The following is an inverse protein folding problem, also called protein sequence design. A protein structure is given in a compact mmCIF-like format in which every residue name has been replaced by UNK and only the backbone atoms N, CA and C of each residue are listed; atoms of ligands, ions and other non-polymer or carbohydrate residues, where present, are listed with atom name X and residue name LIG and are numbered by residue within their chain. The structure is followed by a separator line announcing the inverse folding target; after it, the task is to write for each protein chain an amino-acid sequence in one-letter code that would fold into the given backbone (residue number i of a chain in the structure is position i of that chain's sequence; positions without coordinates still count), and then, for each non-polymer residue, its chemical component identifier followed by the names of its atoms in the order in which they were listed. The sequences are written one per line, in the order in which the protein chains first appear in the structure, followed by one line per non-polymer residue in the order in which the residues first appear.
data_IF_054616797981
#
_entry.id   IF_054616797981
#
_cell.length_a   1.000
_cell.length_b   1.000
_cell.length_c   1.000
_cell.angle_alpha   90.00
_cell.angle_beta   90.00
_cell.angle_gamma   90.00
#
_symmetry.space_group_name_H-M   'P 1'
#
loop_
_entity.id
_entity.type
_entity.pdbx_description
1 polymer ?
#
# COMPACT_ATOMS: atom_id res chain seq x y z
N UNK A 1 -13.17 -10.09 -29.82
CA UNK A 1 -12.86 -10.69 -29.01
C UNK A 1 -10.95 -11.29 -28.69
N UNK A 2 -11.04 -12.33 -29.77
CA UNK A 2 -9.63 -12.92 -30.30
C UNK A 2 -8.69 -11.93 -31.30
N UNK A 3 -9.93 -11.51 -32.50
CA UNK A 3 -8.92 -10.55 -33.35
C UNK A 3 -8.58 -9.47 -32.95
N UNK A 4 -9.57 -8.61 -31.93
CA UNK A 4 -9.56 -7.40 -31.28
C UNK A 4 -8.22 -7.41 -30.55
N UNK A 5 -7.89 -8.40 -29.86
CA UNK A 5 -6.47 -8.66 -29.45
C UNK A 5 -5.04 -9.02 -30.07
N UNK A 6 -5.22 -9.56 -31.51
CA UNK A 6 -3.91 -9.50 -31.93
C UNK A 6 -4.28 -8.42 -32.77
N UNK A 7 -4.64 -7.97 -33.35
CA UNK A 7 -4.54 -6.29 -33.68
C UNK A 7 -4.03 -5.25 -32.86
N UNK A 8 -4.87 -5.61 -31.76
CA UNK A 8 -3.95 -4.46 -30.78
C UNK A 8 -2.50 -4.96 -30.11
N UNK A 9 -2.08 -6.22 -30.11
CA UNK A 9 -0.96 -7.14 -29.81
C UNK A 9 0.33 -6.37 -31.35
N UNK A 10 -0.20 -6.78 -32.42
CA UNK A 10 0.65 -6.17 -33.59
C UNK A 10 0.67 -4.64 -33.49
N UNK A 11 -0.48 -3.75 -33.72
CA UNK A 11 -0.14 -2.69 -33.42
C UNK A 11 0.96 -1.91 -32.03
N UNK A 12 0.49 -2.52 -30.95
CA UNK A 12 1.86 -2.20 -29.85
C UNK A 12 3.20 -2.74 -30.91
N UNK A 13 3.24 -3.78 -31.38
CA UNK A 13 4.85 -4.55 -31.50
C UNK A 13 5.19 -3.40 -32.83
N UNK A 14 4.52 -3.15 -33.49
CA UNK A 14 4.97 -1.76 -34.41
C UNK A 14 5.08 -0.47 -33.57
N UNK A 15 4.55 -0.15 -32.93
CA UNK A 15 5.02 0.87 -32.32
C UNK A 15 6.58 1.29 -31.35
N UNK A 16 6.40 -0.11 -31.11
CA UNK A 16 8.19 -0.61 -30.16
C UNK A 16 8.59 -0.95 -31.62
N UNK A 17 8.76 -1.13 -32.34
CA UNK A 17 9.44 -1.04 -33.33
C UNK A 17 9.95 0.32 -34.36
N UNK A 18 9.09 1.00 -34.28
CA UNK A 18 9.24 2.07 -34.69
C UNK A 18 10.45 3.03 -33.53
N UNK A 19 9.92 3.16 -32.46
CA UNK A 19 10.14 3.65 -31.64
C UNK A 19 12.02 3.32 -31.06
N UNK A 20 12.47 1.88 -31.50
CA UNK A 20 13.40 1.62 -30.94
C UNK A 20 14.42 2.16 -32.72
N UNK A 21 13.97 2.12 -33.45
CA UNK A 21 14.77 2.88 -34.39
C UNK A 21 14.87 4.47 -34.79
N UNK A 22 13.77 4.64 -33.99
CA UNK A 22 13.73 6.45 -34.15
C UNK A 22 14.95 7.15 -33.17
N UNK A 23 14.92 5.98 -32.11
CA UNK A 23 16.17 6.36 -30.95
C UNK A 23 17.82 6.50 -31.80
N UNK A 24 18.05 5.34 -32.71
CA UNK A 24 19.18 5.14 -32.96
C UNK A 24 18.82 6.11 -34.75
N UNK A 25 18.38 6.89 -35.17
CA UNK A 25 17.86 6.90 -36.59
C UNK A 25 18.71 8.10 -36.93
N UNK A 26 19.50 9.45 -35.98
CA UNK A 26 19.97 10.34 -36.26
C UNK A 26 21.40 10.51 -35.83
N UNK A 27 22.14 9.05 -35.21
CA UNK A 27 23.43 8.77 -35.26
C UNK A 27 24.32 9.24 -36.46
N UNK A 28 25.62 9.61 -36.09
CA UNK A 28 26.30 9.62 -37.67
C UNK A 28 26.72 8.89 -37.87
N UNK A 29 27.28 7.21 -36.93
CA UNK A 29 27.50 6.28 -37.66
C UNK A 29 26.83 5.07 -36.95
N UNK A 30 25.65 5.39 -38.14
CA UNK A 30 24.79 3.95 -38.09
C UNK A 30 24.84 2.92 -39.18
N UNK A 31 25.05 1.86 -38.80
CA UNK A 31 25.20 1.09 -40.29
C UNK A 31 24.11 0.12 -39.96
N UNK A 32 23.53 -0.84 -41.35
CA UNK A 32 22.52 -1.80 -40.60
C UNK A 32 22.42 -2.83 -39.89
N UNK A 33 23.54 -3.40 -39.57
CA UNK A 33 23.92 -3.92 -38.10
C UNK A 33 22.87 -3.65 -36.89
N UNK A 34 23.37 -1.92 -36.79
CA UNK A 34 22.46 -1.60 -35.43
C UNK A 34 20.99 -1.67 -35.65
N UNK A 35 20.29 -1.08 -36.53
CA UNK A 35 19.23 -1.97 -36.87
C UNK A 35 18.63 -3.10 -36.67
N UNK A 36 19.49 -3.89 -37.32
CA UNK A 36 19.32 -5.02 -36.98
C UNK A 36 19.09 -5.82 -34.91
N UNK A 37 20.11 -5.24 -34.96
CA UNK A 37 20.58 -5.31 -33.09
C UNK A 37 19.18 -4.66 -32.38
N UNK A 38 19.12 -3.35 -32.33
CA UNK A 38 17.85 -2.79 -32.12
C UNK A 38 16.75 -3.44 -32.28
N UNK A 39 16.04 -4.23 -33.25
CA UNK A 39 14.81 -5.01 -33.35
C UNK A 39 15.39 -6.15 -33.13
N UNK A 40 16.80 -6.94 -32.46
CA UNK A 40 16.55 -8.43 -31.85
C UNK A 40 16.33 -7.93 -30.61
N UNK A 41 16.86 -7.05 -29.88
CA UNK A 41 16.23 -6.29 -28.32
C UNK A 41 15.28 -6.65 -28.30
N UNK A 42 14.36 -6.00 -28.91
CA UNK A 42 12.58 -6.19 -28.84
C UNK A 42 12.23 -7.79 -28.29
N UNK A 43 12.79 -8.28 -29.47
CA UNK A 43 12.18 -10.20 -29.43
C UNK A 43 12.94 -10.78 -28.23
N UNK A 44 13.74 -9.98 -27.23
CA UNK A 44 14.80 -10.60 -26.32
C UNK A 44 13.49 -11.47 -25.12
N UNK A 45 13.86 -11.81 -24.38
CA UNK A 45 13.01 -12.17 -22.97
C UNK A 45 13.47 -10.84 -22.20
N UNK A 46 14.49 -10.22 -22.05
CA UNK A 46 14.44 -9.47 -21.37
C UNK A 46 13.74 -7.86 -21.47
N UNK A 47 13.57 -7.78 -22.90
CA UNK A 47 12.69 -6.61 -23.46
C UNK A 47 11.16 -7.25 -22.61
N UNK A 48 10.64 -7.83 -22.29
CA UNK A 48 9.31 -8.56 -22.38
C UNK A 48 9.67 -8.39 -20.89
N UNK A 49 10.49 -8.79 -20.20
CA UNK A 49 10.79 -8.65 -18.71
C UNK A 49 10.28 -6.97 -18.40
N UNK A 50 11.17 -6.09 -18.98
CA UNK A 50 11.11 -4.62 -18.77
C UNK A 50 10.30 -4.32 -19.06
N UNK A 51 9.70 -4.57 -20.25
CA UNK A 51 7.90 -4.15 -20.45
C UNK A 51 6.92 -4.44 -19.20
N UNK A 52 6.91 -5.59 -18.89
CA UNK A 52 5.90 -6.36 -17.74
C UNK A 52 6.51 -5.01 -16.32
N UNK A 53 7.86 -5.47 -16.24
CA UNK A 53 8.29 -4.44 -15.11
C UNK A 53 7.68 -3.02 -15.11
N UNK A 54 7.57 -2.72 -15.96
CA UNK A 54 7.51 -1.16 -16.62
C UNK A 54 5.92 -0.53 -16.55
N UNK A 55 4.91 -1.74 -17.39
CA UNK A 55 3.53 -1.62 -16.95
C UNK A 55 3.36 -1.69 -15.11
N UNK A 56 3.65 -2.52 -14.85
CA UNK A 56 3.50 -2.97 -13.52
C UNK A 56 3.68 -1.92 -12.52
N UNK A 57 5.22 -1.36 -12.87
CA UNK A 57 5.25 0.06 -11.75
C UNK A 57 4.53 1.09 -12.31
N UNK A 58 4.00 1.35 -13.01
CA UNK A 58 2.44 2.66 -13.63
C UNK A 58 1.80 2.19 -12.89
N UNK A 59 1.32 0.71 -13.07
CA UNK A 59 0.00 0.06 -12.46
C UNK A 59 -0.38 0.62 -10.46
N UNK A 60 1.38 0.25 -10.24
CA UNK A 60 1.56 0.56 -8.68
C UNK A 60 1.37 2.65 -8.15
N UNK A 61 1.58 2.89 -9.47
CA UNK A 61 2.44 4.70 -9.06
C UNK A 61 0.75 5.04 -9.28
N UNK A 62 -0.11 4.93 -10.15
CA UNK A 62 -1.43 5.02 -10.53
C UNK A 62 -2.83 4.69 -9.53
N UNK A 63 -2.29 3.55 -9.30
CA UNK A 63 -2.95 2.78 -7.91
C UNK A 63 -2.75 3.10 -6.62
N UNK A 64 -1.73 3.88 -6.27
CA UNK A 64 -1.20 5.45 -5.08
C UNK A 64 -1.50 6.29 -5.11
N UNK A 65 -1.32 6.74 -6.29
CA UNK A 65 -2.34 8.38 -6.73
C UNK A 65 -3.54 8.18 -6.61
N UNK A 66 -4.60 6.71 -6.55
CA UNK A 66 -5.82 6.74 -6.08
C UNK A 66 -6.11 6.65 -4.65
N UNK A 67 -4.78 6.02 -3.55
CA UNK A 67 -5.43 6.71 -2.57
C UNK A 67 -5.29 7.33 -1.71
N UNK A 68 -6.52 7.92 -0.77
CA UNK A 68 -6.84 9.13 -0.19
C UNK A 68 -6.43 9.02 1.33
N UNK A 69 -6.12 9.56 1.74
CA UNK A 69 -5.90 9.34 3.58
C UNK A 69 -7.06 9.75 4.10
N UNK A 70 -7.47 8.89 4.74
CA UNK A 70 -8.53 8.94 5.47
C UNK A 70 -9.09 9.96 6.62
N UNK A 71 -8.08 10.50 6.66
CA UNK A 71 -8.07 11.35 7.84
C UNK A 71 -8.41 12.90 7.35
N UNK A 72 -7.64 13.35 5.87
CA UNK A 72 -7.28 14.75 4.56
C UNK A 72 -8.24 14.77 4.07
N UNK A 73 -8.64 12.98 3.66
CA UNK A 73 -9.23 12.86 1.99
C UNK A 73 -8.51 13.48 0.75
N UNK A 74 -7.37 13.83 1.04
CA UNK A 74 -5.99 13.94 -0.07
C UNK A 74 -5.58 12.97 -0.69
N UNK A 75 -5.66 13.24 -2.46
CA UNK A 75 -5.26 12.29 -2.68
C UNK A 75 -3.58 12.60 -2.55
N UNK A 76 -3.04 10.73 -2.99
CA UNK A 76 -1.25 10.42 -3.01
C UNK A 76 -0.64 10.28 -2.10
N UNK A 77 -1.28 10.71 -1.00
CA UNK A 77 -0.77 10.05 0.46
C UNK A 77 -1.04 8.86 1.21
N UNK A 78 -0.09 7.65 0.99
CA UNK A 78 -0.06 6.55 1.90
C UNK A 78 0.02 7.26 3.14
N UNK A 79 -0.65 6.38 3.99
CA UNK A 79 -0.95 6.48 5.26
C UNK A 79 0.26 6.87 5.98
N UNK A 80 1.42 6.24 6.04
CA UNK A 80 2.81 6.80 6.57
C UNK A 80 3.16 8.03 5.98
N UNK A 81 3.03 8.64 4.85
CA UNK A 81 3.18 9.93 4.36
C UNK A 81 2.20 11.19 5.11
N UNK A 82 0.88 10.56 5.09
CA UNK A 82 -0.24 11.41 5.62
C UNK A 82 0.29 12.49 6.80
N UNK A 83 0.33 13.29 7.50
CA UNK A 83 0.62 14.16 7.99
C UNK A 83 0.33 13.42 9.04
N UNK A 84 1.16 13.34 10.22
CA UNK A 84 0.27 12.87 12.11
C UNK A 84 -0.20 14.34 12.71
N UNK A 85 -1.52 14.39 12.25
CA UNK A 85 -2.48 15.22 12.59
C UNK A 85 -2.23 15.70 13.86
N UNK A 86 -1.85 16.34 14.58
CA UNK A 86 -1.77 17.06 16.16
C UNK A 86 -2.68 16.21 16.68
N UNK A 87 -2.16 15.37 17.48
CA UNK A 87 -3.10 14.65 18.35
C UNK A 87 -3.99 15.64 18.83
N UNK A 88 -5.08 15.69 18.57
CA UNK A 88 -6.08 17.17 18.85
C UNK A 88 -6.44 16.83 20.70
N UNK A 89 -6.07 17.86 20.63
CA UNK A 89 -5.68 18.07 22.47
C UNK A 89 -7.40 18.00 22.78
N UNK A 90 -8.25 17.28 22.05
CA UNK A 90 -9.46 16.97 22.61
C UNK A 90 -9.92 16.97 24.16
N UNK A 91 -10.49 17.68 24.84
CA UNK A 91 -11.04 17.18 26.41
C UNK A 91 -11.84 16.24 25.93
N UNK A 92 -12.10 15.12 26.63
CA UNK A 92 -13.47 14.72 27.08
C UNK A 92 -14.46 15.54 27.08
N UNK A 93 -16.12 15.50 26.80
CA UNK A 93 -16.81 16.17 26.91
C UNK A 93 -17.71 16.16 27.94
N UNK A 94 -17.56 15.27 28.88
CA UNK A 94 -17.76 14.99 30.08
C UNK A 94 -16.67 14.49 31.41
N UNK A 95 -16.62 14.85 32.36
CA UNK A 95 -15.82 14.77 33.71
C UNK A 95 -15.43 13.00 33.67
N UNK A 96 -14.05 13.11 33.97
CA UNK A 96 -13.72 11.41 34.26
C UNK A 96 -15.17 10.71 35.10
N UNK A 97 -15.35 9.51 34.95
CA UNK A 97 -16.38 9.56 35.64
C UNK A 97 -15.85 8.69 36.90
N UNK A 98 -14.73 8.41 37.19
CA UNK A 98 -14.09 8.00 38.45
C UNK A 98 -13.68 8.93 39.26
N UNK A 99 -13.02 10.16 39.71
CA UNK A 99 -13.34 11.52 40.34
C UNK A 99 -13.68 12.61 40.05
N UNK A 100 -14.78 12.23 39.16
CA UNK A 100 -15.45 13.21 38.46
C UNK A 100 -14.87 14.79 38.89
N UNK A 101 -13.78 14.84 39.50
CA UNK A 101 -13.04 16.38 39.44
C UNK A 101 -12.34 17.17 37.87
N UNK A 102 -13.21 16.31 37.16
CA UNK A 102 -12.50 17.09 35.96
C UNK A 102 -12.64 16.67 34.48
N UNK A 103 -12.35 17.27 33.22
CA UNK A 103 -12.68 16.94 32.08
C UNK A 103 -11.24 16.36 31.62
N UNK A 104 -10.41 14.95 31.62
CA UNK A 104 -9.62 14.56 31.65
C UNK A 104 -9.79 12.43 31.37
N UNK A 105 -8.72 12.23 30.74
CA UNK A 105 -8.98 10.81 30.18
C UNK A 105 -8.36 9.81 31.19
N UNK A 106 -8.82 8.67 31.04
CA UNK A 106 -8.11 7.47 32.41
C UNK A 106 -6.80 7.86 32.57
N UNK A 107 -6.08 7.62 31.42
CA UNK A 107 -4.77 7.20 31.91
C UNK A 107 -4.06 8.63 32.59
N UNK A 108 -5.27 10.00 32.81
CA UNK A 108 -4.29 11.24 32.69
C UNK A 108 -5.07 11.36 34.37
N UNK A 109 -5.92 10.94 35.04
CA UNK A 109 -6.10 10.84 36.24
C UNK A 109 -5.25 10.64 37.06
N UNK A 110 -4.66 11.56 37.96
CA UNK A 110 -4.14 11.30 39.06
C UNK A 110 -4.70 11.41 40.42
N UNK A 111 -5.95 11.78 40.40
CA UNK A 111 -6.95 11.94 41.81
C UNK A 111 -6.73 10.78 42.37
N UNK A 112 -6.46 10.52 43.73
CA UNK A 112 -6.91 9.75 44.91
C UNK A 112 -8.38 9.68 45.59
N UNK A 113 -9.06 10.95 45.46
CA UNK A 113 -10.48 10.69 45.84
C UNK A 113 -11.43 11.76 44.67
N UNK A 114 -12.61 11.01 45.19
CA UNK A 114 -13.63 11.35 44.00
C UNK A 114 -14.29 12.62 44.62
N UNK A 115 -15.02 13.71 43.94
CA UNK A 115 -15.67 14.61 43.64
C UNK A 115 -16.21 15.19 45.31
N UNK A 116 -16.62 14.09 45.69
CA UNK A 116 -17.34 13.78 47.48
C UNK A 116 -15.85 14.11 48.46
N UNK A 117 -15.03 13.23 48.35
CA UNK A 117 -13.62 13.33 49.29
C UNK A 117 -13.73 12.22 49.47
N UNK A 118 -14.31 10.76 48.68
CA UNK A 118 -13.87 9.84 48.83
C UNK A 118 -12.91 8.71 48.18
N UNK A 119 -12.24 8.23 48.87
CA UNK A 119 -11.54 7.28 48.21
C UNK A 119 -11.69 6.50 47.12
N UNK A 120 -11.03 6.57 45.93
CA UNK A 120 -11.59 5.83 44.68
C UNK A 120 -11.01 4.19 44.71
N UNK A 121 -11.27 3.14 44.19
CA UNK A 121 -11.12 1.76 44.20
C UNK A 121 -9.60 1.91 43.72
N UNK A 122 -9.08 1.09 44.25
CA UNK A 122 -7.46 0.91 43.51
C UNK A 122 -7.85 0.51 41.95
N UNK A 123 -6.72 1.08 40.95
CA UNK A 123 -7.36 0.72 39.87
C UNK A 123 -6.29 -0.70 39.53
N UNK A 124 -7.04 -1.95 39.67
CA UNK A 124 -6.71 -3.26 39.56
C UNK A 124 -6.45 -3.13 37.99
N UNK A 125 -4.95 -3.51 37.92
CA UNK A 125 -4.27 -3.93 36.41
C UNK A 125 -4.88 -5.59 36.15
N UNK A 126 -6.23 -5.33 35.26
CA UNK A 126 -6.95 -6.24 34.20
C UNK A 126 -5.92 -6.54 33.51
N UNK A 127 -5.23 -7.78 33.66
CA UNK A 127 -4.60 -7.77 32.57
C UNK A 127 -5.63 -8.12 31.19
N UNK A 128 -5.95 -7.25 30.72
CA UNK A 128 -6.83 -7.88 29.11
C UNK A 128 -7.05 -8.99 28.59
N UNK A 129 -8.01 -9.72 28.28
CA UNK A 129 -8.16 -11.52 28.05
C UNK A 129 -7.72 -11.21 26.32
N UNK A 130 -6.77 -11.84 26.31
CA UNK A 130 -7.00 -12.57 24.78
C UNK A 130 -8.35 -12.30 24.19
N UNK A 131 -8.24 -11.49 23.09
CA UNK A 131 -9.46 -11.52 22.65
C UNK A 131 -9.66 -12.54 21.39
N UNK A 132 -10.38 -13.75 21.87
CA UNK A 132 -10.51 -14.34 20.50
C UNK A 132 -10.97 -13.96 18.92
N UNK A 133 -10.67 -14.86 17.72
CA UNK A 133 -11.16 -14.16 17.23
C UNK A 133 -10.14 -14.30 15.41
N UNK A 134 -9.25 -14.96 15.44
CA UNK A 134 -8.64 -15.30 13.90
C UNK A 134 -9.03 -16.85 13.49
N UNK A 135 -9.67 -16.59 11.83
CA UNK A 135 -10.43 -17.75 11.59
C UNK A 135 -9.42 -19.17 11.09
N UNK A 136 -9.51 -20.17 11.57
CA UNK A 136 -8.48 -21.15 11.24
C UNK A 136 -8.36 -21.32 9.37
N UNK A 137 -7.64 -21.01 8.74
CA UNK A 137 -7.50 -21.76 7.42
C UNK A 137 -7.40 -23.39 7.68
N UNK A 138 -8.07 -24.26 7.34
CA UNK A 138 -7.75 -25.27 6.95
C UNK A 138 -6.26 -25.46 6.06
N UNK A 139 -5.48 -26.01 6.30
CA UNK A 139 -4.44 -26.56 5.49
C UNK A 139 -4.01 -28.01 5.29
N UNK A 140 -4.42 -28.35 4.44
CA UNK A 140 -3.71 -29.09 3.58
C UNK A 140 -3.13 -30.26 4.40
N UNK A 141 -3.39 -31.37 4.11
CA UNK A 141 -2.70 -32.88 4.40
C UNK A 141 -1.80 -33.18 3.50
N UNK A 142 -0.81 -32.86 3.82
CA UNK A 142 0.28 -33.70 3.17
C UNK A 142 0.36 -35.54 3.75
N UNK A 143 -0.10 -36.54 2.58
CA UNK A 143 0.59 -37.84 3.07
C UNK A 143 0.82 -38.17 1.65
N UNK A 144 2.39 -37.88 1.82
CA UNK A 144 2.82 -39.70 1.44
C UNK A 144 2.77 -40.72 0.98
N UNK A 145 3.53 -41.43 0.12
CA UNK A 145 2.99 -41.99 -1.05
C UNK A 145 4.19 -43.52 -0.07
N UNK A 146 3.39 -44.52 -0.23
CA UNK A 146 4.21 -45.96 -0.84
C UNK A 146 3.90 -46.53 -1.61
N UNK A 147 5.20 -46.69 -2.02
CA UNK A 147 5.63 -47.87 -3.37
C UNK A 147 5.15 -48.59 -4.11
#
# INVERSE_FOLDING_TARGET
LMLSYNILLMKMLTMTVKKALDQIRNHVDVELSDYIEACTNIASEQFKAEQIATARAQQLQMSRAAIKCFKFRELGDIRKQCPKGQRDNKKPSKPYPRCQKGFHWSNRCQSKYDKHGSLLPQQGNSKGGAGSGAPQSNETTLNQTPI
#
